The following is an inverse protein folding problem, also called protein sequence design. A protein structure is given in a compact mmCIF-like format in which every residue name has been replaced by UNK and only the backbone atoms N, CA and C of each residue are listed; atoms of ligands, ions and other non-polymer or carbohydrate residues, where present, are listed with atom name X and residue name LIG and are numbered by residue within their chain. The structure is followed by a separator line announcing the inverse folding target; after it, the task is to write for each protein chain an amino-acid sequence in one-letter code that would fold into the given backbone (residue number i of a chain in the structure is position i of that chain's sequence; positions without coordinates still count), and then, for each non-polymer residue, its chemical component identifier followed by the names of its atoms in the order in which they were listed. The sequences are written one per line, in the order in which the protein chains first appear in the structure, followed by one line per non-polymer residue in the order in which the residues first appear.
data_IF_877107566765
#
_entry.id   IF_877107566765
#
_cell.length_a   1.000
_cell.length_b   1.000
_cell.length_c   1.000
_cell.angle_alpha   90.00
_cell.angle_beta   90.00
_cell.angle_gamma   90.00
#
_symmetry.space_group_name_H-M   'P 1'
#
loop_
_entity.id
_entity.type
_entity.pdbx_description
1 polymer ?
#
# COMPACT_ATOMS: atom_id res chain seq x y z
N UNK A 1 -32.48 24.92 -6.40
CA UNK A 1 -32.45 23.73 -5.74
C UNK A 1 -32.25 22.45 -7.38
N UNK A 2 -31.28 21.92 -7.41
CA UNK A 2 -31.36 20.46 -8.15
C UNK A 2 -31.48 19.70 -7.51
N UNK A 3 -32.69 19.06 -7.62
CA UNK A 3 -33.21 17.80 -7.28
C UNK A 3 -32.32 16.66 -7.70
N UNK A 4 -31.82 16.20 -6.53
CA UNK A 4 -30.77 14.92 -6.74
C UNK A 4 -31.78 13.66 -7.37
N UNK A 5 -31.91 13.04 -8.38
CA UNK A 5 -32.28 12.07 -9.06
C UNK A 5 -32.07 10.81 -8.37
N UNK A 6 -33.14 10.65 -7.54
CA UNK A 6 -32.93 9.42 -6.58
C UNK A 6 -32.28 7.93 -7.33
N UNK A 7 -31.82 7.92 -8.46
CA UNK A 7 -31.74 6.98 -9.03
C UNK A 7 -30.11 6.66 -9.41
N UNK A 8 -29.26 7.41 -8.75
CA UNK A 8 -28.16 7.16 -9.70
C UNK A 8 -27.37 6.30 -7.91
N UNK A 9 -27.41 4.97 -8.42
CA UNK A 9 -26.55 4.19 -7.53
C UNK A 9 -25.33 4.61 -7.44
N UNK A 10 -24.81 5.04 -6.26
CA UNK A 10 -23.10 5.54 -5.81
C UNK A 10 -22.54 3.89 -6.02
N UNK A 11 -22.07 3.36 -7.41
CA UNK A 11 -21.04 2.46 -7.95
C UNK A 11 -19.43 2.63 -7.34
N UNK A 12 -19.82 1.97 -6.44
CA UNK A 12 -18.30 1.61 -5.84
C UNK A 12 -17.53 0.60 -7.36
N UNK A 13 -16.37 1.02 -7.04
CA UNK A 13 -15.12 0.27 -7.77
C UNK A 13 -14.30 0.08 -7.18
N UNK A 14 -14.10 -1.50 -7.26
CA UNK A 14 -12.52 -2.11 -6.46
C UNK A 14 -11.53 -2.37 -7.79
N UNK A 15 -10.92 -2.27 -6.98
CA UNK A 15 -9.41 -2.82 -7.96
C UNK A 15 -8.42 -4.00 -7.04
N UNK A 16 -8.19 -4.50 -6.96
CA UNK A 16 -7.29 -5.36 -6.42
C UNK A 16 -5.33 -5.58 -6.83
N UNK A 17 -4.93 -4.79 -6.18
CA UNK A 17 -3.33 -4.40 -6.60
C UNK A 17 -2.83 -5.69 -6.69
N UNK A 18 -3.20 -7.33 -5.96
CA UNK A 18 -2.54 -8.44 -5.67
C UNK A 18 -1.93 -7.99 -4.07
N UNK A 19 -1.50 -9.25 -3.76
CA UNK A 19 -1.51 -9.20 -1.89
C UNK A 19 -2.68 -9.41 -1.57
N UNK A 20 -2.69 -8.56 -0.26
CA UNK A 20 -3.56 -8.02 -0.01
C UNK A 20 -4.40 -6.74 -0.14
N UNK A 21 -3.81 -5.87 -1.40
CA UNK A 21 -4.11 -4.66 -1.71
C UNK A 21 -5.31 -4.53 -2.48
N UNK A 22 -5.94 -2.98 -2.29
CA UNK A 22 -7.28 -2.96 -2.65
C UNK A 22 -6.82 -1.64 -2.79
N UNK A 23 -8.25 -0.95 -3.69
CA UNK A 23 -8.17 0.59 -3.89
C UNK A 23 -10.15 0.20 -4.17
N UNK A 24 -10.86 1.27 -3.13
CA UNK A 24 -11.83 1.59 -3.39
C UNK A 24 -12.63 2.82 -3.58
N UNK A 25 -13.23 3.03 -4.45
CA UNK A 25 -13.55 3.94 -4.61
C UNK A 25 -15.25 4.26 -4.94
N UNK A 26 -15.81 5.47 -4.80
CA UNK A 26 -17.05 6.09 -5.20
C UNK A 26 -17.20 7.11 -6.17
N UNK A 27 -15.76 7.32 -6.61
CA UNK A 27 -15.54 8.21 -7.58
C UNK A 27 -15.37 9.66 -7.20
N UNK A 28 -15.16 9.89 -5.49
CA UNK A 28 -15.04 11.25 -4.82
C UNK A 28 -13.84 10.70 -3.75
N UNK A 29 -14.21 9.69 -3.03
CA UNK A 29 -13.68 9.09 -2.02
C UNK A 29 -12.41 8.19 -2.75
N UNK A 30 -11.02 8.16 -2.34
CA UNK A 30 -10.34 6.98 -2.34
C UNK A 30 -9.77 6.39 -1.21
N UNK A 31 -9.93 5.16 -1.00
CA UNK A 31 -10.07 4.16 0.16
C UNK A 31 -8.35 3.32 -0.68
N UNK A 32 -7.09 3.15 0.10
CA UNK A 32 -6.53 1.77 0.00
C UNK A 32 -6.28 1.13 0.95
N UNK A 33 -5.96 -0.19 0.76
CA UNK A 33 -6.41 -0.94 1.84
C UNK A 33 -4.71 -2.00 1.80
N UNK A 34 -3.77 -2.23 3.05
CA UNK A 34 -2.72 -2.83 2.39
C UNK A 34 -1.79 -2.33 0.91
N UNK A 35 -1.69 -1.27 1.33
CA UNK A 35 -1.22 -0.90 -0.72
C UNK A 35 0.27 -1.45 -0.94
N UNK A 36 0.55 -2.36 -1.58
CA UNK A 36 1.90 -3.26 -1.52
C UNK A 36 2.33 -3.29 -2.85
N UNK A 37 3.18 -2.63 -3.77
CA UNK A 37 3.41 -2.55 -4.88
C UNK A 37 4.73 -2.85 -4.41
N UNK A 38 5.85 -2.81 -3.91
CA UNK A 38 7.36 -2.75 -3.76
C UNK A 38 7.69 -4.20 -4.01
N UNK A 39 6.87 -5.25 -3.20
CA UNK A 39 7.15 -6.73 -3.70
C UNK A 39 8.39 -7.35 -3.45
N UNK A 40 9.44 -6.53 -2.29
CA UNK A 40 10.44 -7.12 -2.26
C UNK A 40 10.43 -8.95 -2.39
N UNK A 41 11.41 -9.29 -2.98
CA UNK A 41 12.29 -10.71 -2.93
C UNK A 41 12.95 -10.70 -1.23
N UNK A 42 12.58 -11.67 -0.17
CA UNK A 42 13.32 -12.01 0.69
C UNK A 42 14.09 -13.25 0.94
N UNK A 43 15.38 -12.98 0.88
CA UNK A 43 16.61 -14.43 1.23
C UNK A 43 16.34 -14.60 2.56
N UNK A 44 15.26 -15.37 2.98
CA UNK A 44 15.34 -16.08 4.13
C UNK A 44 14.92 -17.17 4.13
N UNK A 45 14.54 -18.23 5.03
CA UNK A 45 13.72 -19.46 4.94
C UNK A 45 12.06 -19.44 5.49
N UNK A 46 12.02 -18.38 5.87
CA UNK A 46 10.48 -17.91 6.48
C UNK A 46 9.39 -17.09 5.61
N UNK A 47 10.19 -16.06 4.28
CA UNK A 47 9.58 -15.65 3.23
C UNK A 47 9.37 -16.22 1.66
N UNK A 48 9.15 -17.44 1.91
CA UNK A 48 10.24 -17.87 0.79
C UNK A 48 11.50 -19.10 0.69
N UNK A 49 11.60 -19.84 -0.12
CA UNK A 49 13.13 -20.62 -0.42
C UNK A 49 13.59 -19.95 -1.25
N UNK A 50 14.69 -19.47 -0.60
CA UNK A 50 15.95 -18.84 -1.57
C UNK A 50 16.44 -19.90 -2.58
N UNK A 51 16.13 -20.67 -2.37
CA UNK A 51 16.77 -21.76 -3.85
C UNK A 51 15.12 -21.76 -4.64
N UNK A 52 14.29 -21.05 -4.08
CA UNK A 52 13.03 -21.19 -5.12
C UNK A 52 13.19 -20.64 -6.44
N UNK A 53 13.04 -21.04 -7.40
CA UNK A 53 13.15 -21.05 -9.13
C UNK A 53 12.21 -19.54 -9.44
N UNK A 54 13.23 -18.90 -9.52
CA UNK A 54 13.16 -17.21 -9.99
C UNK A 54 12.30 -17.63 -11.41
N UNK A 55 11.68 -16.87 -11.62
CA UNK A 55 11.11 -16.68 -12.84
C UNK A 55 11.33 -15.86 -13.62
N UNK A 56 12.25 -16.44 -15.11
CA UNK A 56 12.60 -15.60 -15.71
C UNK A 56 12.60 -14.44 -16.12
N UNK A 57 13.27 -13.14 -16.07
CA UNK A 57 12.78 -11.75 -16.09
C UNK A 57 12.68 -11.25 -15.07
N UNK A 58 12.49 -11.90 -13.31
CA UNK A 58 12.36 -11.62 -12.52
C UNK A 58 13.10 -10.41 -11.53
N UNK A 59 13.60 -9.46 -12.04
CA UNK A 59 14.05 -8.36 -11.83
C UNK A 59 14.03 -7.48 -9.98
N UNK A 60 13.05 -8.04 -9.08
CA UNK A 60 12.89 -7.28 -7.81
C UNK A 60 14.24 -8.06 -7.21
N UNK A 61 14.95 -6.45 -6.07
CA UNK A 61 15.73 -6.96 -5.49
C UNK A 61 15.81 -7.68 -4.26
N UNK A 62 16.57 -8.67 -4.17
CA UNK A 62 16.12 -9.51 -2.99
C UNK A 62 17.40 -8.95 -1.97
N UNK A 63 16.31 -8.82 -0.50
CA UNK A 63 16.96 -8.41 0.55
C UNK A 63 16.90 -9.85 1.55
N UNK A 64 18.14 -9.56 2.33
CA UNK A 64 18.65 -10.39 3.20
C UNK A 64 17.96 -9.63 4.85
N UNK A 65 17.93 -10.69 5.68
CA UNK A 65 17.60 -10.51 7.32
C UNK A 65 18.07 -9.46 7.56
N UNK A 66 19.27 -8.74 7.34
CA UNK A 66 20.06 -7.38 7.93
C UNK A 66 20.31 -6.23 7.34
N UNK A 67 19.43 -6.42 6.12
CA UNK A 67 19.05 -4.94 4.91
C UNK A 67 17.87 -4.42 5.50
N UNK A 68 17.95 -3.16 5.13
CA UNK A 68 16.97 -2.20 5.36
C UNK A 68 15.99 -2.29 3.91
N UNK A 69 14.62 -2.43 4.70
CA UNK A 69 13.34 -2.66 3.30
C UNK A 69 13.61 -1.06 2.87
N UNK A 70 13.26 -0.91 1.97
CA UNK A 70 12.64 0.45 1.43
C UNK A 70 11.53 0.53 0.56
N UNK A 71 11.07 0.92 0.23
CA UNK A 71 10.02 1.60 -0.91
C UNK A 71 10.24 1.56 -2.17
N UNK A 72 10.38 1.03 -3.23
CA UNK A 72 9.96 1.31 -4.89
C UNK A 72 8.94 2.64 -4.88
N UNK A 73 9.63 3.90 -4.58
CA UNK A 73 8.89 4.66 -4.47
C UNK A 73 8.54 5.03 -6.17
N UNK A 74 8.95 5.09 -7.41
CA UNK A 74 8.76 5.30 -8.50
C UNK A 74 7.65 4.35 -9.04
N UNK A 75 7.83 2.91 -8.47
CA UNK A 75 6.73 1.88 -9.19
C UNK A 75 5.95 2.40 -8.34
N UNK A 76 5.06 2.84 -6.88
CA UNK A 76 4.40 3.30 -6.06
C UNK A 76 3.66 4.00 -7.07
N UNK A 77 4.43 5.19 -7.29
CA UNK A 77 3.69 6.73 -8.40
C UNK A 77 3.25 6.50 -9.48
N UNK A 78 3.82 5.31 -10.01
CA UNK A 78 3.29 4.75 -11.46
C UNK A 78 1.55 4.42 -10.93
N UNK A 79 1.29 3.73 -9.90
CA UNK A 79 0.25 2.96 -9.61
C UNK A 79 -1.19 3.98 -8.69
N UNK A 80 -0.51 4.95 -8.25
CA UNK A 80 -1.14 5.95 -6.75
C UNK A 80 -0.19 7.05 -7.16
N UNK A 81 -1.71 7.85 -7.30
CA UNK A 81 -1.69 9.71 -8.02
C UNK A 81 -2.72 10.12 -6.85
N UNK A 82 -3.65 9.38 -5.96
CA UNK A 82 -4.22 9.80 -4.68
C UNK A 82 -4.67 8.98 -4.23
N UNK A 83 -4.54 9.21 -2.50
CA UNK A 83 -5.39 8.68 -2.21
C UNK A 83 -6.26 9.57 -0.81
N UNK A 84 -7.19 9.16 -0.31
CA UNK A 84 -8.00 9.95 0.96
C UNK A 84 -7.75 9.23 2.61
N UNK A 85 -7.45 8.07 2.59
CA UNK A 85 -7.83 7.14 3.34
C UNK A 85 -6.93 5.59 3.10
N UNK A 86 -5.95 5.55 3.83
CA UNK A 86 -5.39 4.32 4.01
C UNK A 86 -5.49 3.63 5.44
N UNK A 87 -5.53 1.82 4.82
CA UNK A 87 -6.33 1.88 5.92
C UNK A 87 -5.18 -0.14 6.17
N UNK A 88 -4.22 0.12 6.83
CA UNK A 88 -3.54 -1.26 7.26
C UNK A 88 -3.92 -1.91 8.10
N UNK A 89 -4.13 -3.31 7.38
CA UNK A 89 -4.80 -4.55 8.77
C UNK A 89 -4.02 -4.80 9.38
N UNK A 90 -2.60 -5.02 9.28
CA UNK A 90 -1.60 -5.45 10.48
C UNK A 90 -0.37 -4.67 10.05
N UNK A 91 0.76 -4.56 10.42
CA UNK A 91 1.72 -4.12 10.66
C UNK A 91 3.59 -4.70 10.07
N UNK A 92 3.65 -5.53 9.30
CA UNK A 92 4.22 -6.48 8.72
C UNK A 92 4.12 -5.37 7.36
N UNK A 93 5.60 -5.32 6.67
CA UNK A 93 6.36 -4.95 5.41
C UNK A 93 5.65 -4.93 4.20
N UNK A 94 5.39 -6.10 4.02
CA UNK A 94 4.21 -6.60 3.02
C UNK A 94 2.93 -6.20 3.05
N UNK A 95 2.64 -4.91 4.31
CA UNK A 95 0.92 -4.34 4.18
C UNK A 95 1.81 -2.99 4.06
N UNK A 96 2.30 -2.86 5.05
CA UNK A 96 2.88 -0.87 5.64
C UNK A 96 3.89 -0.93 4.92
N UNK A 97 4.56 -1.23 4.20
CA UNK A 97 6.02 -0.78 3.84
C UNK A 97 6.01 0.84 2.89
N UNK A 98 4.87 0.19 1.73
CA UNK A 98 5.23 1.72 0.87
C UNK A 98 4.19 2.58 1.62
N UNK A 99 3.22 2.61 2.49
CA UNK A 99 1.96 3.14 3.33
C UNK A 99 3.06 4.72 3.58
N UNK A 100 3.67 4.55 3.99
CA UNK A 100 4.49 6.32 4.29
C UNK A 100 4.62 7.33 3.12
N UNK A 101 5.24 6.26 2.57
CA UNK A 101 5.36 7.50 1.12
C UNK A 101 4.40 7.83 0.33
N UNK A 102 2.82 6.91 0.60
CA UNK A 102 1.75 6.97 -0.27
C UNK A 102 0.98 8.25 0.43
N UNK A 103 0.73 8.18 2.01
CA UNK A 103 0.82 9.38 2.93
C UNK A 103 0.50 10.68 2.57
N UNK A 104 2.60 10.26 2.26
CA UNK A 104 2.89 12.26 2.46
C UNK A 104 2.80 12.45 1.18
N UNK A 105 2.61 11.84 0.27
CA UNK A 105 2.13 12.01 -1.37
C UNK A 105 0.75 12.65 -1.59
N UNK A 106 -0.08 11.96 -0.91
CA UNK A 106 -1.25 12.23 -1.05
C UNK A 106 -2.29 12.84 0.18
N UNK A 107 -1.31 13.09 1.10
CA UNK A 107 -2.36 13.56 2.07
C UNK A 107 -3.18 12.76 2.74
N UNK A 108 -3.48 11.44 2.40
CA UNK A 108 -3.86 10.42 3.15
C UNK A 108 -3.87 10.30 4.78
N UNK A 109 -4.95 10.48 4.83
CA UNK A 109 -4.90 9.47 6.77
C UNK A 109 -5.06 8.36 7.09
N UNK A 110 -3.69 7.75 7.59
CA UNK A 110 -3.31 6.78 8.19
C UNK A 110 -4.27 5.96 9.23
N UNK A 111 -4.81 4.74 8.86
CA UNK A 111 -6.28 4.41 9.70
C UNK A 111 -5.12 2.92 9.72
N UNK A 112 -5.06 2.51 11.03
CA UNK A 112 -4.21 1.18 11.39
C UNK A 112 -3.49 0.92 12.96
N UNK A 113 -2.90 -0.02 13.18
CA UNK A 113 -2.70 -0.40 14.60
C UNK A 113 -1.87 0.70 15.61
N UNK A 114 -1.54 0.71 16.73
CA UNK A 114 -0.46 1.35 17.23
C UNK A 114 0.93 1.63 16.27
N UNK A 115 1.16 -0.01 16.16
CA UNK A 115 2.13 -0.14 15.85
C UNK A 115 2.77 0.38 14.57
N UNK A 116 1.42 0.29 13.54
CA UNK A 116 1.32 1.17 12.00
C UNK A 116 1.73 2.87 12.07
N UNK A 117 1.03 3.06 13.44
CA UNK A 117 0.99 4.83 13.52
C UNK A 117 2.48 4.48 13.61
N UNK A 118 3.21 3.80 14.76
CA UNK A 118 4.34 4.44 14.84
C UNK A 118 4.98 4.16 13.66
N UNK A 119 4.80 3.38 12.69
CA UNK A 119 5.97 3.19 11.68
C UNK A 119 5.61 4.45 10.84
N UNK A 120 4.24 5.18 10.55
CA UNK A 120 3.90 5.75 9.89
C UNK A 120 4.84 6.76 10.07
N UNK A 121 4.23 7.99 11.67
CA UNK A 121 5.59 9.05 12.27
C UNK A 121 7.23 8.30 12.18
N UNK A 122 7.44 7.29 12.17
CA UNK A 122 8.97 7.05 11.96
C UNK A 122 9.61 7.31 10.76
N UNK A 123 8.46 7.39 9.66
CA UNK A 123 8.75 7.31 8.32
C UNK A 123 8.23 9.23 8.15
N UNK A 124 8.10 10.06 8.56
CA UNK A 124 7.68 11.47 8.50
C UNK A 124 6.12 11.45 8.26
N UNK A 125 5.03 10.70 8.38
CA UNK A 125 3.86 11.11 8.17
C UNK A 125 3.43 12.06 9.10
N UNK A 126 2.29 13.54 9.04
CA UNK A 126 2.44 14.08 9.90
C UNK A 126 1.27 13.26 10.94
N UNK A 127 0.68 13.55 11.68
CA UNK A 127 -0.64 13.34 12.66
C UNK A 127 -1.63 14.27 11.98
N UNK A 128 -2.47 13.74 11.88
CA UNK A 128 -4.23 14.73 11.49
C UNK A 128 -5.15 13.95 12.98
#
# INVERSE_FOLDING_TARGET
MSEKNPGEACALQLTHFGAAGWRITDGKTVLLVDPYFSRVRYAGKTFGDPDAPVSPGDTRPIFRPQDVLSSDTELVDRHIDRADYIVISHSHFNHCMDMPHIARKTGALVIGTYSTTNIARANGVEEQ
#
